data_IF_371233600087
#
_entry.id   IF_371233600087
#
_cell.length_a   1.000
_cell.length_b   1.000
_cell.length_c   1.000
_cell.angle_alpha   90.00
_cell.angle_beta   90.00
_cell.angle_gamma   90.00
#
_symmetry.space_group_name_H-M   'P 1'
#
loop_
_entity.id
_entity.type
_entity.pdbx_description
1 polymer ?
#
# COMPACT_ATOMS: atom_id res chain seq x y z
N UNK A 1 -4.05 38.74 38.84
CA UNK A 1 -5.30 38.32 38.82
C UNK A 1 -5.21 36.81 38.61
N UNK A 2 -5.73 35.88 39.87
CA UNK A 2 -6.12 34.50 40.05
C UNK A 2 -7.45 34.39 40.40
N UNK A 3 -8.49 33.66 39.89
CA UNK A 3 -9.44 33.18 39.85
C UNK A 3 -9.40 31.51 39.99
N UNK A 4 -9.79 30.82 41.22
CA UNK A 4 -10.05 29.37 41.18
C UNK A 4 -11.31 29.19 41.89
N UNK A 5 -11.90 28.02 41.10
CA UNK A 5 -13.23 27.52 41.50
C UNK A 5 -13.12 26.07 40.83
N UNK A 6 -13.34 24.94 41.56
CA UNK A 6 -14.05 23.62 41.38
C UNK A 6 -15.36 23.80 43.04
N UNK A 7 -15.83 22.67 43.19
CA UNK A 7 -16.39 21.68 42.12
C UNK A 7 -17.92 21.41 42.51
N UNK A 8 -18.87 20.93 41.95
CA UNK A 8 -19.88 20.13 42.97
C UNK A 8 -20.39 18.64 41.21
N UNK A 9 -20.31 17.51 42.09
CA UNK A 9 -20.31 16.66 41.54
C UNK A 9 -22.10 15.93 42.13
N UNK A 10 -22.94 15.44 41.08
CA UNK A 10 -24.36 15.01 41.24
C UNK A 10 -24.49 13.45 40.15
N UNK A 11 -24.24 12.28 40.99
CA UNK A 11 -24.36 11.03 40.80
C UNK A 11 -26.13 11.38 40.30
N UNK A 12 -26.58 10.94 39.47
CA UNK A 12 -28.37 9.64 39.90
C UNK A 12 -28.20 8.76 39.03
N UNK A 13 -28.52 7.68 39.75
CA UNK A 13 -29.03 6.39 38.59
C UNK A 13 -30.21 6.32 38.68
N UNK A 14 -30.83 6.05 37.73
CA UNK A 14 -32.42 5.74 37.78
C UNK A 14 -32.81 5.01 36.74
N UNK A 15 -32.42 3.33 35.81
CA UNK A 15 -32.82 2.83 34.91
C UNK A 15 -34.60 3.01 35.01
N UNK A 16 -35.20 2.75 33.79
CA UNK A 16 -36.79 2.07 33.93
C UNK A 16 -36.93 2.10 32.39
N UNK A 17 -37.11 0.75 31.87
CA UNK A 17 -37.42 0.44 30.39
C UNK A 17 -38.67 0.81 30.24
N UNK A 18 -39.01 0.54 29.07
CA UNK A 18 -40.26 0.26 28.01
C UNK A 18 -40.13 0.34 26.63
N UNK A 19 -40.17 -0.93 26.37
CA UNK A 19 -40.64 -1.39 24.64
C UNK A 19 -42.44 -0.96 24.29
N UNK A 20 -42.42 -0.28 23.08
CA UNK A 20 -43.49 -0.10 21.85
C UNK A 20 -43.29 -0.88 20.95
N UNK A 21 -44.28 -1.62 19.77
CA UNK A 21 -43.79 -2.09 19.19
C UNK A 21 -45.01 -1.21 17.62
N UNK A 22 -45.17 -1.09 16.72
CA UNK A 22 -46.16 -0.72 15.96
C UNK A 22 -45.56 0.16 14.42
N UNK A 23 -45.63 -0.42 13.24
CA UNK A 23 -46.06 -0.84 12.14
C UNK A 23 -47.28 -0.20 11.01
N UNK A 24 -46.51 0.46 10.19
CA UNK A 24 -47.59 0.89 8.94
C UNK A 24 -46.47 0.79 7.63
N UNK A 25 -46.40 -0.57 6.89
CA UNK A 25 -47.15 -0.27 6.11
C UNK A 25 -47.32 0.31 4.62
N UNK A 26 -46.56 -0.32 3.77
CA UNK A 26 -46.12 -0.39 2.56
C UNK A 26 -46.62 0.18 1.15
N UNK A 27 -45.72 0.90 0.67
CA UNK A 27 -45.84 0.51 -0.67
C UNK A 27 -44.28 0.89 -1.80
N UNK A 28 -44.21 -0.20 -2.93
CA UNK A 28 -42.87 0.22 -3.78
C UNK A 28 -42.58 1.63 -4.36
N UNK A 29 -41.63 1.91 -5.17
CA UNK A 29 -41.29 2.29 -6.34
C UNK A 29 -39.90 2.57 -6.00
N UNK A 30 -38.91 1.61 -6.90
CA UNK A 30 -37.76 1.98 -7.58
C UNK A 30 -36.42 2.96 -7.13
N UNK A 31 -35.25 1.65 -6.82
CA UNK A 31 -33.71 2.24 -6.89
C UNK A 31 -32.60 2.29 -6.45
N UNK A 32 -31.75 1.64 -6.47
CA UNK A 32 -31.74 0.04 -6.89
C UNK A 32 -30.75 -0.57 -6.37
N UNK A 33 -30.70 -1.87 -6.57
CA UNK A 33 -29.69 -2.92 -6.71
C UNK A 33 -28.17 -2.58 -6.55
N UNK A 34 -27.80 -2.50 -5.56
CA UNK A 34 -26.35 -1.89 -5.86
C UNK A 34 -25.71 -3.42 -5.05
N UNK A 35 -25.07 -4.06 -5.51
CA UNK A 35 -24.27 -5.34 -6.38
C UNK A 35 -23.12 -5.44 -4.55
N UNK A 36 -23.50 -6.33 -3.67
CA UNK A 36 -22.15 -6.56 -3.05
C UNK A 36 -21.06 -6.33 -3.90
N UNK A 37 -20.14 -5.14 -4.09
CA UNK A 37 -18.94 -4.77 -4.70
C UNK A 37 -18.07 -6.02 -4.34
N UNK A 38 -18.13 -7.36 -5.00
CA UNK A 38 -16.86 -8.23 -4.92
C UNK A 38 -15.41 -7.49 -5.58
N UNK A 39 -15.02 -6.34 -4.16
CA UNK A 39 -14.08 -5.68 -3.78
C UNK A 39 -13.34 -5.46 -2.34
N UNK A 40 -12.31 -6.88 -2.77
CA UNK A 40 -11.28 -6.84 -1.78
C UNK A 40 -12.20 -7.57 -0.27
N UNK A 41 -11.63 -9.12 0.11
CA UNK A 41 -11.37 -9.48 1.16
C UNK A 41 -9.43 -8.79 1.31
N UNK A 42 -9.50 -9.17 2.95
CA UNK A 42 -8.29 -8.65 3.75
C UNK A 42 -7.78 -6.94 4.35
N UNK A 43 -8.51 -6.62 4.97
CA UNK A 43 -7.80 -6.07 5.87
C UNK A 43 -8.13 -6.33 7.21
N UNK A 44 -7.51 -7.48 8.21
CA UNK A 44 -7.59 -8.18 8.65
C UNK A 44 -6.48 -9.02 9.17
N UNK A 45 -5.46 -8.33 10.10
CA UNK A 45 -4.63 -8.61 11.09
C UNK A 45 -3.28 -9.84 11.05
N UNK A 46 -2.79 -9.90 11.73
CA UNK A 46 -1.50 -10.54 11.44
C UNK A 46 -0.20 -10.31 10.78
N UNK A 47 1.35 -10.31 10.93
CA UNK A 47 2.12 -9.84 9.92
C UNK A 47 1.64 -11.09 9.07
N UNK A 48 1.37 -10.20 8.07
CA UNK A 48 0.81 -10.94 6.70
C UNK A 48 2.26 -11.11 6.35
N UNK A 49 2.69 -12.29 6.15
CA UNK A 49 3.61 -13.01 4.86
C UNK A 49 3.23 -12.71 3.76
N UNK A 50 4.27 -11.70 3.34
CA UNK A 50 4.00 -11.39 2.21
C UNK A 50 4.07 -11.95 0.82
N UNK A 51 2.40 -12.40 0.85
CA UNK A 51 1.89 -13.08 -0.51
C UNK A 51 2.69 -13.10 -1.81
N UNK A 52 2.90 -13.85 -2.46
CA UNK A 52 3.41 -14.01 -4.06
C UNK A 52 3.22 -13.01 -4.85
N UNK A 53 1.81 -12.69 -4.94
CA UNK A 53 0.91 -11.18 -5.74
C UNK A 53 1.49 -10.39 -4.89
N UNK A 54 2.14 -9.70 -3.85
CA UNK A 54 2.32 -8.82 -3.10
C UNK A 54 4.27 -8.81 -3.96
N UNK A 55 4.93 -9.51 -3.71
CA UNK A 55 6.38 -10.21 -4.46
C UNK A 55 6.61 -10.31 -5.66
N UNK A 56 5.54 -10.52 -6.79
CA UNK A 56 4.98 -9.73 -8.27
C UNK A 56 4.52 -8.27 -8.21
N UNK A 57 3.93 -7.61 -8.07
CA UNK A 57 3.71 -6.22 -7.63
C UNK A 57 4.91 -5.63 -7.15
N UNK A 58 5.62 -5.92 -6.17
CA UNK A 58 6.92 -5.43 -5.96
C UNK A 58 7.96 -5.30 -6.53
N UNK A 59 8.26 -6.69 -7.58
CA UNK A 59 9.33 -7.03 -8.31
C UNK A 59 8.85 -6.28 -9.51
N UNK A 60 7.33 -5.60 -9.95
CA UNK A 60 7.61 -4.86 -11.37
C UNK A 60 7.81 -3.30 -10.91
N UNK A 61 6.90 -3.03 -9.88
CA UNK A 61 7.61 -1.94 -9.30
C UNK A 61 8.78 -1.56 -9.36
N UNK A 62 9.66 -2.41 -8.64
CA UNK A 62 11.06 -2.55 -8.40
C UNK A 62 11.82 -2.48 -9.53
N UNK A 63 11.60 -2.55 -10.41
CA UNK A 63 12.25 -2.67 -12.00
C UNK A 63 12.04 -1.50 -12.52
N UNK A 64 10.43 -0.71 -12.57
CA UNK A 64 10.37 0.68 -12.92
C UNK A 64 11.13 2.01 -12.10
N UNK A 65 11.42 1.72 -10.92
CA UNK A 65 12.18 2.09 -10.05
C UNK A 65 13.15 2.11 -10.51
N UNK A 66 14.31 1.00 -10.35
CA UNK A 66 15.73 1.06 -11.09
C UNK A 66 15.73 1.45 -11.99
N UNK A 67 14.96 1.43 -12.98
CA UNK A 67 15.18 1.94 -14.63
C UNK A 67 15.12 3.78 -14.00
N UNK A 68 14.44 4.03 -13.71
CA UNK A 68 14.50 5.44 -13.07
C UNK A 68 16.02 6.19 -12.28
N UNK A 69 16.18 5.15 -11.29
CA UNK A 69 17.38 5.18 -10.76
C UNK A 69 18.55 5.26 -11.42
N UNK A 70 18.44 4.35 -12.61
CA UNK A 70 20.02 4.41 -13.69
C UNK A 70 19.77 5.66 -14.50
N UNK A 71 18.36 5.70 -15.21
CA UNK A 71 18.65 7.26 -15.79
C UNK A 71 19.34 8.60 -15.07
N UNK A 72 18.31 9.04 -13.93
CA UNK A 72 18.76 9.77 -12.90
C UNK A 72 20.34 10.21 -12.16
N UNK A 73 20.46 8.81 -12.10
CA UNK A 73 22.35 8.84 -11.88
C UNK A 73 23.31 9.25 -12.73
N UNK A 74 22.67 8.83 -14.47
CA UNK A 74 23.36 9.35 -15.63
C UNK A 74 23.07 10.84 -15.96
N UNK A 75 22.46 11.37 -15.34
CA UNK A 75 22.05 12.71 -15.63
C UNK A 75 22.42 13.18 -14.27
N UNK A 76 22.90 13.07 -13.53
CA UNK A 76 23.10 13.37 -12.45
C UNK A 76 25.09 13.67 -12.10
N UNK A 77 25.30 12.38 -12.66
CA UNK A 77 26.77 12.37 -13.44
C UNK A 77 27.14 13.04 -13.86
N UNK A 78 26.14 13.16 -15.08
CA UNK A 78 26.64 13.84 -16.24
C UNK A 78 26.31 15.84 -16.08
N UNK A 79 25.71 16.09 -15.22
CA UNK A 79 25.21 17.34 -14.81
C UNK A 79 26.24 18.11 -14.07
N UNK A 80 27.50 19.05 -14.24
CA UNK A 80 28.55 19.65 -13.04
C UNK A 80 27.82 20.04 -12.13
N UNK A 81 26.31 21.39 -12.72
CA UNK A 81 25.68 22.05 -11.55
C UNK A 81 25.37 21.57 -10.50
N UNK A 82 25.62 21.90 -9.31
CA UNK A 82 25.31 21.67 -7.97
C UNK A 82 23.64 21.40 -7.49
N UNK A 83 23.54 22.46 -8.39
CA UNK A 83 21.64 23.11 -8.38
C UNK A 83 21.24 22.23 -9.26
N UNK A 84 21.30 22.35 -10.01
CA UNK A 84 20.96 21.05 -11.44
C UNK A 84 21.00 20.04 -10.81
N UNK A 85 21.55 19.27 -9.91
CA UNK A 85 21.86 18.13 -9.48
C UNK A 85 21.13 17.37 -8.37
N UNK A 86 20.61 18.88 -7.79
CA UNK A 86 20.25 18.90 -6.21
C UNK A 86 18.41 18.34 -6.87
N UNK A 87 18.45 19.65 -7.93
CA UNK A 87 16.92 19.60 -8.85
C UNK A 87 16.59 18.69 -9.64
N UNK A 88 17.84 17.61 -10.04
CA UNK A 88 17.36 16.30 -10.80
C UNK A 88 17.51 15.25 -9.46
N UNK A 89 18.02 15.32 -8.52
CA UNK A 89 17.83 14.27 -7.26
C UNK A 89 16.47 14.59 -6.63
N UNK A 90 15.66 15.96 -6.72
CA UNK A 90 14.43 15.74 -6.14
C UNK A 90 13.27 15.13 -7.06
N UNK A 91 13.26 15.75 -8.40
CA UNK A 91 13.04 14.86 -9.62
C UNK A 91 13.02 13.57 -9.61
N UNK A 92 13.86 12.67 -9.33
CA UNK A 92 14.24 11.58 -9.19
C UNK A 92 13.71 11.18 -7.82
N UNK A 93 13.65 11.29 -7.07
CA UNK A 93 12.51 11.29 -5.73
C UNK A 93 10.95 11.01 -5.59
N UNK A 94 10.60 12.23 -6.86
CA UNK A 94 8.97 12.21 -7.16
C UNK A 94 8.76 11.41 -8.62
N UNK A 95 9.26 11.06 -9.04
CA UNK A 95 9.14 9.99 -10.23
C UNK A 95 9.56 8.37 -9.92
N UNK A 96 10.29 8.19 -8.78
CA UNK A 96 10.04 6.88 -8.34
C UNK A 96 9.31 6.57 -6.97
N UNK A 97 8.62 7.40 -6.59
CA UNK A 97 7.64 7.52 -5.81
C UNK A 97 6.05 7.16 -6.65
N UNK A 98 6.21 7.94 -7.60
CA UNK A 98 5.18 7.78 -8.87
C UNK A 98 5.02 6.22 -9.34
N UNK A 99 6.63 6.19 -9.33
CA UNK A 99 6.51 4.77 -10.13
C UNK A 99 6.20 3.47 -9.28
N UNK A 100 6.38 3.90 -8.04
CA UNK A 100 5.59 2.68 -7.36
C UNK A 100 3.74 2.85 -6.75
N UNK A 101 3.73 3.90 -7.04
CA UNK A 101 2.46 4.22 -6.65
C UNK A 101 1.39 3.83 -8.00
N UNK A 102 2.27 4.40 -9.53
CA UNK A 102 1.48 3.55 -10.63
C UNK A 102 1.50 1.76 -10.68
N UNK A 103 2.28 1.37 -9.90
CA UNK A 103 2.57 -0.46 -9.64
C UNK A 103 1.13 -0.85 -9.35
N UNK A 104 0.23 -1.66 -10.29
CA UNK A 104 -1.18 -1.97 -9.17
C UNK A 104 -0.65 -3.60 -8.69
N UNK A 105 -1.25 -3.37 -7.48
CA UNK A 105 -1.37 -4.40 -6.27
C UNK A 105 -0.31 -4.02 -5.31
N UNK A 106 0.55 -2.77 -5.10
CA UNK A 106 0.83 -2.37 -4.09
C UNK A 106 1.27 -1.20 -4.23
N UNK A 107 1.55 -0.87 -2.48
CA UNK A 107 1.00 0.81 -2.03
C UNK A 107 2.75 1.27 -1.78
N UNK A 108 3.00 2.53 -1.66
CA UNK A 108 4.48 2.69 -1.44
C UNK A 108 4.81 2.58 0.42
N UNK A 109 4.01 2.56 0.83
CA UNK A 109 3.99 1.30 2.43
C UNK A 109 4.47 0.52 2.26
N UNK A 110 3.23 -0.94 1.40
CA UNK A 110 3.81 -1.84 1.53
C UNK A 110 5.25 -1.99 0.69
N UNK A 111 5.33 -1.28 -0.31
CA UNK A 111 6.47 -1.38 -1.41
C UNK A 111 7.97 -1.25 -0.19
N UNK A 112 7.55 -0.13 0.44
CA UNK A 112 9.15 -0.29 1.82
C UNK A 112 8.81 -1.31 2.81
N UNK A 113 7.90 -1.68 3.48
CA UNK A 113 7.33 -2.75 4.43
C UNK A 113 8.12 -4.09 3.89
N UNK A 114 7.91 -4.67 2.57
CA UNK A 114 8.61 -5.56 1.84
C UNK A 114 10.18 -5.19 1.51
N UNK A 115 10.80 -3.96 1.69
CA UNK A 115 12.21 -3.66 1.64
C UNK A 115 13.16 -4.23 2.66
N UNK A 116 12.05 -3.64 3.64
CA UNK A 116 12.24 -3.90 5.25
C UNK A 116 12.35 -4.79 5.93
N UNK A 117 11.49 -5.77 5.55
CA UNK A 117 11.28 -7.50 5.61
C UNK A 117 12.54 -8.28 4.65
N UNK A 118 13.30 -7.69 3.82
CA UNK A 118 13.79 -8.47 2.93
C UNK A 118 14.99 -8.35 2.89
N UNK A 119 15.21 -6.66 4.09
CA UNK A 119 16.68 -6.95 4.61
C UNK A 119 16.81 -7.43 6.03
N UNK A 120 15.99 -8.29 6.28
CA UNK A 120 15.72 -8.96 7.54
C UNK A 120 15.65 -10.73 7.18
N UNK A 121 14.93 -11.33 6.23
CA UNK A 121 13.99 -12.51 5.40
C UNK A 121 15.27 -12.84 4.63
N UNK A 122 16.11 -13.42 4.23
CA UNK A 122 16.62 -13.87 3.18
C UNK A 122 15.57 -14.75 2.22
N UNK A 123 14.91 -15.55 2.70
CA UNK A 123 14.07 -16.28 2.22
C UNK A 123 13.34 -15.60 1.27
N UNK A 124 12.97 -14.10 1.42
CA UNK A 124 11.85 -13.62 0.89
C UNK A 124 12.68 -13.08 -0.57
N UNK A 125 13.69 -12.26 -0.23
CA UNK A 125 14.75 -11.78 -0.74
C UNK A 125 14.87 -12.93 -2.39
N UNK A 126 15.14 -14.05 -2.03
CA UNK A 126 14.86 -15.28 -2.93
C UNK A 126 13.74 -15.17 -3.53
N UNK A 127 12.51 -14.84 -3.10
CA UNK A 127 11.07 -15.00 -3.47
C UNK A 127 10.86 -13.71 -4.64
N UNK A 128 11.69 -12.61 -4.07
CA UNK A 128 11.37 -11.40 -4.84
C UNK A 128 12.89 -11.53 -6.35
N UNK A 129 13.82 -11.99 -6.00
CA UNK A 129 14.40 -12.54 -7.44
C UNK A 129 14.36 -13.71 -8.16
N UNK A 130 13.31 -14.25 -7.74
CA UNK A 130 12.76 -15.53 -8.49
C UNK A 130 11.69 -14.59 -8.88
N UNK A 131 11.10 -14.05 -8.70
CA UNK A 131 9.66 -13.12 -9.11
C UNK A 131 10.29 -11.87 -10.36
N UNK A 132 11.60 -11.38 -9.66
CA UNK A 132 12.08 -10.49 -10.90
C UNK A 132 12.73 -10.87 -12.06
N UNK A 133 12.97 -12.52 -12.36
CA UNK A 133 13.54 -13.38 -13.03
C UNK A 133 12.58 -13.38 -14.13
N UNK A 134 11.30 -14.48 -13.44
CA UNK A 134 9.91 -14.70 -14.09
C UNK A 134 9.68 -13.33 -15.05
N UNK A 135 9.38 -12.04 -14.36
CA UNK A 135 9.05 -11.04 -14.79
C UNK A 135 9.85 -10.37 -15.84
N UNK A 136 11.04 -10.48 -16.05
CA UNK A 136 12.01 -10.05 -16.87
C UNK A 136 11.74 -10.62 -18.08
N UNK A 137 11.73 -10.04 -19.35
CA UNK A 137 11.65 -10.67 -20.62
C UNK A 137 12.63 -10.86 -21.19
N UNK A 138 13.49 -12.04 -20.77
CA UNK A 138 14.61 -12.86 -21.53
C UNK A 138 14.70 -13.92 -20.31
N UNK A 139 14.85 -15.36 -20.96
CA UNK A 139 15.77 -16.97 -20.07
C UNK A 139 14.72 -17.53 -19.42
N UNK A 140 13.61 -17.81 -19.66
CA UNK A 140 13.11 -19.39 -19.96
C UNK A 140 13.98 -19.69 -20.05
N UNK A 141 14.91 -21.05 -19.55
CA UNK A 141 15.71 -22.25 -19.80
C UNK A 141 14.67 -22.96 -20.87
N UNK A 142 15.31 -22.67 -22.15
CA UNK A 142 14.80 -24.08 -23.13
C UNK A 142 14.29 -25.16 -21.88
N UNK A 143 13.20 -25.53 -21.42
CA UNK A 143 13.02 -26.93 -21.28
C UNK A 143 13.81 -28.11 -21.93
N UNK A 144 14.65 -28.75 -21.14
CA UNK A 144 15.20 -30.10 -21.66
C UNK A 144 13.99 -30.68 -21.26
N UNK A 145 13.52 -30.82 -21.85
CA UNK A 145 12.67 -32.15 -22.48
C UNK A 145 13.76 -33.45 -22.07
N UNK A 146 12.80 -34.08 -20.67
CA UNK A 146 13.99 -35.34 -20.20
C UNK A 146 12.55 -36.18 -20.03
#
# INVERSE_FOLDING_TARGET
MITRYTPVASLTAAALSLMFLTNAASAQQSAPAQQPVQGQPESKGAAATVSDQKIEAFAVAYLQVDQLRQEYSAKIGATKDTAAKQQLQTEASKQMVQAVEASPGISLDEYNSILTAAQNDPALVKRVQEKLQESAPAQRPPATEQ
#
